data_IF_589092241782
#
_entry.id   IF_589092241782
#
_cell.length_a   1.000
_cell.length_b   1.000
_cell.length_c   1.000
_cell.angle_alpha   90.00
_cell.angle_beta   90.00
_cell.angle_gamma   90.00
#
_symmetry.space_group_name_H-M   'P 1'
#
loop_
_entity.id
_entity.type
_entity.pdbx_description
1 polymer ?
#
# COMPACT_ATOMS: atom_id res chain seq x y z
N UNK A 1 4.51 -0.18 19.69
CA UNK A 1 5.04 0.65 18.37
C UNK A 1 5.77 -0.56 17.32
N UNK A 2 5.09 -1.30 17.81
CA UNK A 2 5.49 -2.82 16.74
C UNK A 2 5.34 -2.77 15.02
N UNK A 3 4.78 -1.78 14.79
CA UNK A 3 4.63 -1.58 13.28
C UNK A 3 6.19 -1.37 12.47
N UNK A 4 6.47 -0.34 13.13
CA UNK A 4 7.44 0.01 12.85
C UNK A 4 9.18 -0.62 13.01
N UNK A 5 9.11 -1.31 14.02
CA UNK A 5 10.20 -2.10 14.46
C UNK A 5 9.89 -3.37 13.38
N UNK A 6 8.89 -4.19 13.32
CA UNK A 6 8.76 -5.26 12.10
C UNK A 6 9.13 -4.65 10.94
N UNK A 7 9.05 -3.28 10.15
CA UNK A 7 9.18 -2.87 9.27
C UNK A 7 11.01 -2.95 9.14
N UNK A 8 11.81 -2.22 10.03
CA UNK A 8 13.09 -2.45 10.33
C UNK A 8 13.31 -4.13 10.22
N UNK A 9 13.05 -4.65 11.05
CA UNK A 9 13.47 -6.47 10.91
C UNK A 9 13.49 -6.60 9.59
N UNK A 10 12.61 -6.35 8.51
CA UNK A 10 12.35 -7.30 7.63
C UNK A 10 12.82 -6.33 6.40
N UNK A 11 14.17 -5.30 6.96
CA UNK A 11 14.54 -4.25 5.65
C UNK A 11 14.12 -3.25 5.16
N UNK A 12 12.76 -2.68 5.25
CA UNK A 12 11.77 -1.34 4.86
C UNK A 12 12.45 -0.20 5.97
N UNK A 13 12.98 0.54 5.44
CA UNK A 13 13.44 1.60 6.01
C UNK A 13 12.37 2.77 6.63
N UNK A 14 11.94 3.08 7.89
CA UNK A 14 11.21 4.25 8.14
C UNK A 14 12.01 5.65 7.78
N UNK A 15 10.38 6.36 7.79
CA UNK A 15 10.71 7.81 7.11
C UNK A 15 9.61 8.58 8.15
N UNK A 16 10.53 9.47 8.56
CA UNK A 16 9.36 10.41 9.46
C UNK A 16 9.16 11.54 7.92
N UNK A 17 7.71 11.57 7.84
CA UNK A 17 7.49 12.47 7.27
C UNK A 17 6.26 14.24 7.88
N UNK A 18 6.62 14.84 6.65
CA UNK A 18 5.84 16.63 7.21
C UNK A 18 4.81 15.82 7.44
N UNK A 19 3.62 17.02 8.33
CA UNK A 19 2.25 16.94 8.03
C UNK A 19 1.69 17.14 6.77
N UNK A 20 2.14 18.20 6.02
CA UNK A 20 2.14 18.58 4.86
C UNK A 20 2.90 18.06 3.20
N UNK A 21 2.43 17.95 2.36
CA UNK A 21 2.52 17.74 0.94
C UNK A 21 2.36 18.69 -0.10
N UNK A 22 2.86 18.92 -0.92
CA UNK A 22 3.23 19.91 -1.91
C UNK A 22 1.54 19.55 -2.59
N UNK A 23 1.10 20.78 -2.87
CA UNK A 23 -0.56 20.74 -3.30
C UNK A 23 -0.66 19.81 -4.69
N UNK A 24 -2.03 19.07 -4.52
CA UNK A 24 -1.80 18.31 -5.69
C UNK A 24 -1.75 16.82 -5.44
N UNK A 25 -0.46 16.53 -4.29
CA UNK A 25 0.15 15.18 -4.17
C UNK A 25 -1.04 13.68 -4.22
N UNK A 26 -2.30 14.37 -3.71
CA UNK A 26 -3.53 13.16 -3.26
C UNK A 26 -4.24 13.18 -4.49
N UNK A 27 -4.48 14.69 -5.37
CA UNK A 27 -5.50 14.64 -6.66
C UNK A 27 -4.53 14.00 -7.77
N UNK A 28 -3.76 14.74 -8.18
CA UNK A 28 -2.64 14.04 -9.05
C UNK A 28 -2.83 11.75 -9.11
N UNK A 29 -2.02 11.68 -7.95
CA UNK A 29 -2.02 10.20 -8.01
C UNK A 29 -3.25 9.56 -7.26
N UNK A 30 -4.14 9.86 -6.77
CA UNK A 30 -5.12 9.36 -5.54
C UNK A 30 -6.58 9.15 -6.55
N UNK A 31 -6.72 9.60 -7.36
CA UNK A 31 -7.66 10.19 -8.67
C UNK A 31 -9.00 10.86 -7.69
N UNK A 32 -8.65 11.73 -6.34
CA UNK A 32 -9.38 12.43 -5.50
C UNK A 32 -9.61 13.89 -6.39
N UNK A 33 -10.69 14.41 -5.86
CA UNK A 33 -11.32 15.73 -6.27
C UNK A 33 -10.49 16.66 -5.64
N UNK A 34 -9.61 17.38 -5.57
CA UNK A 34 -8.47 18.24 -5.36
C UNK A 34 -9.72 19.31 -3.92
N UNK A 35 -10.47 19.85 -4.74
CA UNK A 35 -11.96 19.98 -3.48
C UNK A 35 -11.98 19.14 -2.17
N UNK A 36 -11.75 18.39 -2.33
CA UNK A 36 -11.38 17.11 -1.26
C UNK A 36 -10.90 17.11 0.11
N UNK A 37 -9.47 18.18 -0.52
CA UNK A 37 -8.44 18.05 -0.02
C UNK A 37 -8.30 19.16 0.89
N UNK A 38 -7.92 18.98 1.89
CA UNK A 38 -7.53 20.37 3.26
C UNK A 38 -6.30 20.76 1.96
N UNK A 39 -6.62 22.13 2.15
CA UNK A 39 -5.18 23.43 1.51
C UNK A 39 -4.54 23.50 3.13
N UNK A 40 -2.82 23.81 3.06
CA UNK A 40 -2.09 25.02 3.49
C UNK A 40 -1.61 25.37 2.95
N UNK A 41 -0.99 25.88 3.70
CA UNK A 41 -0.11 27.25 3.36
C UNK A 41 1.01 27.05 2.25
N UNK A 42 1.04 28.04 1.69
CA UNK A 42 1.97 28.12 0.14
C UNK A 42 1.78 27.08 -0.60
N UNK A 43 1.03 27.00 -1.24
CA UNK A 43 1.28 25.65 -2.42
C UNK A 43 1.67 24.07 -1.66
N UNK A 44 1.08 24.14 -0.69
CA UNK A 44 0.76 22.44 -0.18
C UNK A 44 -0.37 22.56 0.25
N UNK A 45 -0.68 21.29 0.40
CA UNK A 45 -2.15 20.34 1.16
C UNK A 45 -1.83 19.88 2.97
N UNK A 46 -2.50 19.41 3.51
CA UNK A 46 -2.41 18.34 4.32
C UNK A 46 -2.37 17.12 4.35
N UNK A 47 -1.53 16.20 4.89
CA UNK A 47 -0.98 14.71 4.69
C UNK A 47 -2.66 14.31 4.50
N UNK A 48 -2.99 14.00 3.44
CA UNK A 48 -3.92 12.64 3.00
C UNK A 48 -3.71 11.31 2.78
N UNK A 49 -2.55 11.17 2.17
CA UNK A 49 -2.18 9.72 1.82
C UNK A 49 -0.86 9.56 2.04
N UNK A 50 -0.19 9.32 2.77
CA UNK A 50 1.40 8.91 3.28
C UNK A 50 2.26 7.74 2.03
N UNK A 51 1.47 7.11 1.37
CA UNK A 51 1.94 6.76 0.39
C UNK A 51 2.25 7.31 -0.79
N UNK A 52 1.57 8.52 -1.19
CA UNK A 52 1.37 9.18 -2.48
C UNK A 52 2.99 10.00 -2.08
N UNK A 53 2.99 10.43 -1.08
CA UNK A 53 4.50 11.32 -0.46
C UNK A 53 5.72 10.42 -0.65
N UNK A 54 5.81 9.54 0.00
CA UNK A 54 7.10 8.61 0.06
C UNK A 54 7.14 7.92 -1.63
N UNK A 55 6.09 7.54 -2.29
CA UNK A 55 6.47 7.88 -3.87
C UNK A 55 6.87 8.57 -4.89
N UNK A 56 6.72 10.48 -4.29
CA UNK A 56 7.60 11.29 -4.68
C UNK A 56 8.72 11.45 -4.28
N UNK A 57 8.58 10.84 -3.18
CA UNK A 57 10.38 11.01 -2.34
C UNK A 57 11.14 9.87 -3.16
N UNK A 58 10.72 8.82 -3.67
CA UNK A 58 11.33 7.78 -4.16
C UNK A 58 11.71 8.21 -5.45
N UNK A 59 10.62 8.79 -6.12
CA UNK A 59 10.66 9.45 -7.58
C UNK A 59 11.41 10.11 -7.93
N UNK A 60 11.48 11.28 -6.62
CA UNK A 60 12.51 12.44 -7.06
C UNK A 60 13.95 11.93 -6.44
N UNK A 61 14.24 10.86 -5.62
CA UNK A 61 15.45 10.56 -5.18
C UNK A 61 16.44 9.21 -6.58
N UNK A 62 15.24 9.03 -7.70
CA UNK A 62 15.73 8.34 -8.52
C UNK A 62 16.08 9.02 -9.83
N UNK A 63 15.24 10.32 -9.82
CA UNK A 63 15.82 11.38 -10.99
C UNK A 63 17.01 12.06 -10.71
N UNK A 64 17.15 12.33 -9.22
CA UNK A 64 18.62 12.94 -8.47
C UNK A 64 19.65 12.07 -8.92
N UNK A 65 19.64 10.86 -9.21
CA UNK A 65 20.56 9.77 -8.94
C UNK A 65 20.55 9.35 -7.54
N UNK A 66 20.24 9.81 -6.38
CA UNK A 66 20.33 9.58 -5.03
C UNK A 66 20.17 8.05 -4.61
N UNK A 67 19.10 8.36 -5.11
CA UNK A 67 18.31 6.74 -5.22
C UNK A 67 18.86 5.91 -6.05
N UNK A 68 18.78 4.13 -6.24
CA UNK A 68 19.15 3.39 -7.24
C UNK A 68 18.42 2.57 -6.58
N UNK A 69 17.45 1.67 -7.80
CA UNK A 69 16.36 0.84 -7.53
C UNK A 69 17.19 -0.38 -8.32
N UNK A 70 17.68 -0.41 -9.21
CA UNK A 70 18.35 -2.30 -9.22
C UNK A 70 18.32 -3.26 -8.00
N UNK A 71 18.34 -2.76 -6.71
CA UNK A 71 17.43 -3.22 -5.88
C UNK A 71 16.64 -2.85 -5.11
N UNK A 72 15.88 -3.56 -5.09
CA UNK A 72 14.44 -2.57 -4.07
C UNK A 72 14.22 -2.22 -3.17
N UNK A 73 13.82 -0.90 -3.49
CA UNK A 73 13.30 0.22 -2.37
C UNK A 73 12.46 -0.13 -1.50
N UNK A 74 12.30 -0.08 -0.19
CA UNK A 74 11.25 -0.09 0.45
C UNK A 74 11.56 0.67 1.58
N UNK A 75 10.34 1.74 1.53
CA UNK A 75 10.10 2.46 2.41
C UNK A 75 8.62 2.38 3.42
N UNK A 76 8.77 2.99 4.73
CA UNK A 76 7.63 3.17 5.75
C UNK A 76 7.16 4.10 6.87
N UNK A 77 6.12 4.47 7.10
CA UNK A 77 5.78 5.20 8.20
C UNK A 77 4.77 5.12 8.82
N UNK A 78 4.73 5.74 9.72
CA UNK A 78 3.50 5.96 10.61
C UNK A 78 3.23 7.81 10.82
N UNK A 79 1.82 8.00 10.38
CA UNK A 79 1.56 9.32 10.35
C UNK A 79 -0.15 9.24 11.17
N UNK A 80 -0.73 10.62 11.04
CA UNK A 80 -1.93 10.88 11.14
C UNK A 80 -2.21 11.41 9.83
N UNK A 81 -3.06 11.41 9.57
CA UNK A 81 -3.73 11.83 8.33
C UNK A 81 -5.44 12.70 8.44
N UNK A 82 -5.50 13.90 7.52
CA UNK A 82 -6.60 14.11 7.82
C UNK A 82 -7.81 14.26 6.36
N UNK A 83 -8.83 13.72 6.22
CA UNK A 83 -9.37 13.71 4.63
C UNK A 83 -10.73 14.71 5.02
N UNK A 84 -10.75 15.44 4.03
CA UNK A 84 -12.20 16.32 4.17
C UNK A 84 -13.60 15.79 4.31
N UNK A 85 -13.24 14.52 3.76
CA UNK A 85 -14.83 13.54 3.04
C UNK A 85 -15.32 12.78 4.69
N UNK A 86 -17.20 13.29 4.77
CA UNK A 86 -17.26 12.62 5.63
C UNK A 86 -17.61 11.12 5.43
N UNK A 87 -16.92 10.64 7.20
CA UNK A 87 -17.09 8.83 6.90
C UNK A 87 -18.09 8.64 8.10
N UNK A 88 -18.87 7.49 7.36
CA UNK A 88 -19.76 7.08 8.55
C UNK A 88 -19.40 5.53 8.77
N UNK A 89 -19.62 5.03 10.15
CA UNK A 89 -19.71 3.91 10.50
C UNK A 89 -18.24 3.86 11.74
N UNK A 90 -18.81 2.88 12.52
CA UNK A 90 -17.89 2.55 14.07
C UNK A 90 -15.98 2.25 13.17
N UNK A 91 -15.75 3.12 13.98
CA UNK A 91 -13.92 2.96 13.36
C UNK A 91 -13.85 4.16 12.19
N UNK A 92 -14.19 4.62 11.45
CA UNK A 92 -14.09 5.67 10.86
C UNK A 92 -14.02 7.08 11.26
N UNK A 93 -12.98 7.55 10.65
CA UNK A 93 -12.57 9.22 11.32
C UNK A 93 -12.17 10.09 10.13
N UNK A 94 -12.35 11.26 10.01
CA UNK A 94 -12.01 11.84 9.07
C UNK A 94 -10.64 12.56 9.27
N UNK A 95 -9.79 11.58 10.87
CA UNK A 95 -8.76 12.04 11.01
C UNK A 95 -8.31 11.24 12.23
N UNK A 96 -7.59 10.30 11.57
CA UNK A 96 -6.81 8.90 11.43
C UNK A 96 -5.32 8.44 11.60
N UNK A 97 -4.63 7.69 12.23
CA UNK A 97 -3.60 7.15 12.43
C UNK A 97 -3.20 6.23 11.10
N UNK A 98 -2.22 5.79 10.21
CA UNK A 98 -2.08 5.21 9.22
C UNK A 98 -0.70 4.98 9.22
N UNK A 99 -0.82 3.48 9.25
CA UNK A 99 1.05 2.77 8.75
C UNK A 99 0.48 2.89 7.04
N UNK A 100 1.87 2.84 6.65
CA UNK A 100 2.09 2.57 4.93
C UNK A 100 3.46 2.11 4.56
N UNK A 101 3.48 0.94 3.70
CA UNK A 101 4.72 0.26 3.08
C UNK A 101 4.45 0.96 1.52
N UNK A 102 5.25 1.81 0.60
CA UNK A 102 5.50 1.92 -0.48
C UNK A 102 6.85 1.35 -1.10
N UNK A 103 6.98 0.33 -1.94
CA UNK A 103 8.30 -0.44 -1.99
C UNK A 103 8.06 0.03 -4.09
N UNK A 104 9.14 0.27 -4.56
CA UNK A 104 9.53 0.58 -5.91
C UNK A 104 10.91 -0.28 -6.07
N UNK A 105 10.90 -1.03 -7.34
CA UNK A 105 11.74 -1.60 -7.80
C UNK A 105 11.94 -1.56 -9.21
N UNK A 106 13.15 -2.06 -10.30
CA UNK A 106 13.03 -2.06 -11.66
C UNK A 106 12.70 -3.53 -12.31
N UNK A 107 11.87 -3.33 -13.44
CA UNK A 107 11.48 -4.47 -13.99
C UNK A 107 12.57 -5.21 -14.49
N UNK A 108 12.67 -6.34 -14.47
CA UNK A 108 13.76 -7.48 -14.91
C UNK A 108 13.19 -8.30 -15.65
N UNK A 109 11.98 -8.60 -15.74
CA UNK A 109 11.22 -9.34 -16.72
C UNK A 109 10.28 -10.59 -15.92
N UNK A 110 9.83 -11.21 -16.62
CA UNK A 110 8.72 -12.18 -16.49
C UNK A 110 7.87 -11.71 -15.07
N UNK A 111 7.98 -10.17 -14.92
CA UNK A 111 6.99 -10.29 -13.50
C UNK A 111 8.02 -10.32 -12.17
N UNK A 112 9.08 -10.66 -12.06
CA UNK A 112 9.72 -10.94 -10.83
C UNK A 112 9.76 -10.16 -10.13
N UNK A 113 9.94 -8.68 -10.21
CA UNK A 113 9.94 -7.27 -9.61
C UNK A 113 9.18 -7.37 -8.71
N UNK A 114 7.99 -7.28 -9.43
CA UNK A 114 6.29 -7.42 -8.99
C UNK A 114 5.87 -8.54 -8.18
N UNK A 115 6.80 -9.84 -8.38
CA UNK A 115 6.78 -10.98 -7.37
C UNK A 115 7.00 -10.58 -6.10
N UNK A 116 8.74 -10.26 -6.02
CA UNK A 116 9.13 -9.47 -4.88
C UNK A 116 8.62 -8.84 -4.10
N UNK A 117 8.31 -7.90 -4.81
CA UNK A 117 7.62 -6.51 -3.68
C UNK A 117 5.97 -6.95 -3.29
N UNK A 118 5.16 -7.73 -3.82
CA UNK A 118 4.27 -8.28 -3.50
C UNK A 118 4.43 -9.64 -2.24
N UNK A 119 5.19 -10.06 -2.43
CA UNK A 119 5.71 -10.97 -0.94
C UNK A 119 6.23 -10.57 -0.19
N UNK A 120 6.98 -9.19 -0.31
CA UNK A 120 7.87 -8.12 0.79
C UNK A 120 6.31 -7.57 1.75
N UNK A 121 5.42 -7.28 1.13
CA UNK A 121 4.56 -7.01 1.40
C UNK A 121 3.58 -7.58 2.30
N UNK A 122 3.03 -8.98 1.86
CA UNK A 122 2.06 -9.95 2.28
C UNK A 122 2.71 -10.72 3.68
N UNK A 123 4.13 -11.10 3.09
CA UNK A 123 5.28 -11.13 4.44
C UNK A 123 5.12 -10.45 5.83
N UNK A 124 5.26 -9.00 5.22
CA UNK A 124 5.01 -8.26 6.66
C UNK A 124 4.04 -8.11 7.29
N UNK A 125 2.28 -8.40 6.37
CA UNK A 125 1.11 -8.30 7.31
C UNK A 125 1.24 -9.71 8.11
N UNK A 126 1.66 -10.79 7.60
CA UNK A 126 2.05 -12.16 7.77
C UNK A 126 2.39 -12.08 9.30
N UNK A 127 3.83 -11.86 9.03
CA UNK A 127 4.53 -11.25 10.61
C UNK A 127 3.94 -10.57 11.96
N UNK A 128 2.99 -9.18 11.41
CA UNK A 128 2.49 -8.50 11.94
C UNK A 128 1.22 -9.47 13.32
N UNK A 129 0.77 -10.02 12.18
CA UNK A 129 -0.23 -10.55 12.66
C UNK A 129 -0.47 -11.96 13.18
N UNK A 130 0.78 -12.91 12.83
CA UNK A 130 0.70 -14.11 13.50
C UNK A 130 0.77 -13.90 14.96
N UNK A 131 1.16 -13.08 15.71
CA UNK A 131 1.15 -12.73 17.44
C UNK A 131 0.16 -12.28 17.71
N UNK A 132 -1.10 -12.14 17.32
CA UNK A 132 -2.19 -11.48 17.96
C UNK A 132 -2.94 -13.21 18.32
N UNK A 133 -3.21 -13.11 19.43
CA UNK A 133 -4.15 -14.09 20.47
C UNK A 133 -5.24 -14.59 19.29
N UNK A 134 -6.10 -15.58 18.80
CA UNK A 134 -6.80 -15.99 18.59
C UNK A 134 -7.44 -15.70 17.55
N UNK A 135 -6.70 -14.78 16.92
CA UNK A 135 -6.76 -14.14 15.39
C UNK A 135 -5.93 -14.88 14.39
N UNK A 136 -6.66 -14.91 12.89
CA UNK A 136 -6.37 -15.72 11.76
C UNK A 136 -5.98 -14.55 10.77
N UNK A 137 -5.46 -14.48 9.67
CA UNK A 137 -5.62 -13.85 8.65
C UNK A 137 -5.92 -14.53 7.56
N UNK A 138 -6.90 -13.38 6.88
CA UNK A 138 -7.03 -14.42 4.87
C UNK A 138 -7.02 -13.11 3.85
N UNK A 139 -6.39 -13.64 2.95
CA UNK A 139 -6.26 -12.47 1.94
C UNK A 139 -7.10 -12.85 0.33
N UNK A 140 -7.72 -11.77 0.18
CA UNK A 140 -8.78 -11.29 -1.21
C UNK A 140 -7.64 -11.26 -1.85
N UNK A 141 -7.36 -11.78 -2.70
CA UNK A 141 -6.58 -11.07 -4.12
C UNK A 141 -8.00 -11.01 -5.31
N UNK A 142 -7.30 -9.14 -6.01
CA UNK A 142 -8.99 -8.77 -6.70
C UNK A 142 -7.76 -8.65 -8.09
N UNK A 143 -8.22 -9.16 -9.05
CA UNK A 143 -7.80 -8.26 -10.47
C UNK A 143 -7.70 -6.96 -11.04
N UNK A 144 -7.07 -6.43 -11.55
CA UNK A 144 -6.95 -5.50 -12.05
C UNK A 144 -6.65 -5.10 -13.45
N UNK A 145 -6.94 -4.22 -14.48
CA UNK A 145 -6.53 -3.52 -15.50
C UNK A 145 -4.55 -3.40 -15.21
N UNK A 146 -3.86 -2.71 -16.38
CA UNK A 146 -3.17 -1.87 -16.74
C UNK A 146 -2.04 -2.32 -17.30
N UNK A 147 -1.74 -3.97 -17.31
CA UNK A 147 -1.35 -4.70 -17.58
C UNK A 147 -1.38 -5.08 -19.17
N UNK A 148 -0.58 -5.33 -19.94
CA UNK A 148 -0.95 -5.79 -21.66
C UNK A 148 -1.49 -7.46 -21.20
N UNK A 149 -0.77 -8.65 -20.52
CA UNK A 149 -1.32 -9.83 -20.03
C UNK A 149 -2.09 -9.70 -18.86
N UNK A 150 -3.34 -8.98 -18.54
CA UNK A 150 -3.58 -8.67 -17.88
C UNK A 150 -3.98 -10.12 -16.56
N UNK A 151 -4.65 -11.65 -17.74
CA UNK A 151 -4.64 -12.81 -17.35
C UNK A 151 -3.67 -13.45 -16.87
N UNK A 152 -2.68 -13.51 -17.51
CA UNK A 152 -1.11 -14.00 -17.54
C UNK A 152 -0.62 -13.34 -16.35
N UNK A 153 -0.22 -12.46 -15.81
CA UNK A 153 0.04 -11.72 -14.68
C UNK A 153 -0.92 -11.73 -13.35
N UNK A 154 -2.15 -11.50 -13.15
CA UNK A 154 -2.79 -12.01 -12.36
C UNK A 154 -2.33 -13.86 -11.75
N UNK A 155 -2.71 -14.58 -12.37
CA UNK A 155 -2.34 -15.96 -12.84
C UNK A 155 -0.82 -16.39 -11.66
N UNK A 156 -0.21 -15.91 -12.50
CA UNK A 156 1.40 -15.82 -11.80
C UNK A 156 1.47 -14.78 -10.30
N UNK A 157 0.44 -14.28 -10.41
CA UNK A 157 1.02 -13.39 -9.10
C UNK A 157 0.54 -14.44 -7.91
N UNK A 158 -0.95 -14.99 -8.52
CA UNK A 158 -1.84 -15.73 -7.15
C UNK A 158 -1.11 -16.87 -7.27
N UNK A 159 -0.72 -17.66 -8.19
CA UNK A 159 0.40 -18.83 -8.33
C UNK A 159 1.39 -19.14 -7.28
N UNK A 160 2.12 -17.43 -7.29
CA UNK A 160 3.91 -16.96 -6.37
C UNK A 160 2.52 -17.29 -4.61
N UNK A 161 1.80 -15.94 -4.93
CA UNK A 161 1.28 -15.73 -3.29
C UNK A 161 0.62 -16.66 -2.74
N UNK A 162 -0.18 -17.77 -2.96
CA UNK A 162 -0.16 -19.06 -2.88
C UNK A 162 0.87 -20.35 -2.11
N UNK A 163 1.81 -20.31 -3.04
CA UNK A 163 2.88 -21.25 -2.71
C UNK A 163 3.89 -20.86 -1.69
N UNK A 164 3.94 -18.67 -1.82
CA UNK A 164 4.66 -18.27 -0.47
C UNK A 164 3.93 -18.09 0.88
N UNK A 165 2.68 -18.83 0.67
CA UNK A 165 1.90 -18.22 2.09
C UNK A 165 0.84 -19.30 2.27
N UNK A 166 1.43 -21.05 1.98
CA UNK A 166 0.74 -21.96 1.98
C UNK A 166 -0.71 -22.14 3.39
N UNK A 167 -0.09 -21.52 4.70
CA UNK A 167 -0.77 -21.50 5.86
C UNK A 167 -2.09 -20.43 5.65
N UNK A 168 -1.86 -19.47 4.66
CA UNK A 168 -2.55 -18.38 4.98
C UNK A 168 -3.86 -18.47 4.02
N UNK A 169 -5.07 -18.73 4.22
CA UNK A 169 -6.15 -18.83 3.18
C UNK A 169 -6.24 -17.18 2.19
N UNK A 170 -6.35 -17.68 0.89
CA UNK A 170 -6.40 -17.05 -0.34
C UNK A 170 -7.48 -17.05 -1.01
N UNK A 171 -8.23 -16.24 -1.10
CA UNK A 171 -9.43 -15.75 -1.93
C UNK A 171 -9.04 -15.16 -2.98
N UNK A 172 -10.48 -14.89 -4.53
CA UNK A 172 -9.74 -14.75 -5.45
C UNK A 172 -11.19 -13.75 -5.87
N UNK A 173 -11.38 -12.39 -6.32
CA UNK A 173 -12.44 -11.46 -6.37
C UNK A 173 -11.94 -11.31 -7.85
N UNK A 174 -12.55 -12.10 -9.03
CA UNK A 174 -12.99 -11.43 -10.58
C UNK A 174 -13.64 -10.63 -10.16
N UNK A 175 -15.03 -10.40 -9.79
CA UNK A 175 -15.98 -9.51 -10.11
C UNK A 175 -15.98 -7.89 -9.77
N UNK A 176 -14.80 -8.06 -9.16
CA UNK A 176 -14.42 -6.43 -8.78
C UNK A 176 -14.23 -5.31 -9.59
N UNK A 177 -14.80 -4.60 -9.94
CA UNK A 177 -15.11 -3.49 -10.82
C UNK A 177 -13.40 -3.21 -10.79
N UNK A 178 -12.72 -2.69 -11.85
CA UNK A 178 -11.51 -1.63 -12.42
C UNK A 178 -11.59 -0.54 -11.40
N UNK A 179 -10.14 -0.31 -11.05
CA UNK A 179 -10.26 1.63 -10.55
C UNK A 179 -9.43 2.20 -11.37
N UNK A 180 -9.55 3.07 -11.15
CA UNK A 180 -7.86 3.91 -11.76
C UNK A 180 -6.98 4.23 -10.92
N UNK A 181 -6.58 3.12 -9.82
CA UNK A 181 -5.93 3.63 -8.56
C UNK A 181 -4.79 2.25 -8.84
N UNK A 182 -5.79 1.13 -8.95
CA UNK A 182 -4.46 0.00 -8.76
C UNK A 182 -4.35 -0.60 -10.13
N UNK A 183 -3.11 -1.02 -10.12
CA UNK A 183 -2.64 -1.74 -11.77
C UNK A 183 -2.59 -3.12 -11.68
N UNK A 184 -3.17 -3.92 -12.48
CA UNK A 184 -2.50 -5.91 -12.46
C UNK A 184 -3.22 -6.58 -11.28
N UNK A 185 -2.84 -6.57 -10.10
CA UNK A 185 -3.42 -6.82 -9.07
C UNK A 185 -3.43 -6.03 -7.89
N UNK A 186 -4.43 -5.75 -6.74
CA UNK A 186 -4.81 -5.59 -5.26
C UNK A 186 -5.45 -6.38 -4.34
N UNK A 187 -4.58 -6.25 -3.18
CA UNK A 187 -5.02 -7.35 -2.39
C UNK A 187 -5.75 -6.55 -1.40
N UNK A 188 -6.74 -7.12 -0.55
CA UNK A 188 -7.27 -6.59 0.97
C UNK A 188 -6.87 -8.04 2.17
N UNK A 189 -6.56 -7.39 2.85
CA UNK A 189 -6.34 -8.54 4.29
C UNK A 189 -7.17 -8.23 5.22
N UNK A 190 -7.76 -9.89 5.53
CA UNK A 190 -8.78 -9.32 6.56
C UNK A 190 -8.49 -10.12 7.43
N UNK A 191 -8.95 -9.61 8.83
CA UNK A 191 -8.52 -10.64 9.65
C UNK A 191 -9.71 -11.14 10.55
N UNK A 192 -9.78 -12.52 11.13
CA UNK A 192 -10.65 -13.12 11.73
C UNK A 192 -10.43 -13.06 13.29
N UNK A 193 -11.25 -12.33 13.89
CA UNK A 193 -11.42 -12.27 15.49
C UNK A 193 -12.05 -12.96 15.97
N UNK A 194 -12.75 -14.09 16.94
CA UNK A 194 -13.56 -14.85 17.09
C UNK A 194 -14.55 -14.71 16.21
N UNK A 195 -15.94 -14.24 16.17
CA UNK A 195 -16.79 -14.52 15.14
C UNK A 195 -16.93 -13.04 14.46
N UNK A 196 -15.96 -12.26 14.66
CA UNK A 196 -16.04 -10.66 14.01
C UNK A 196 -14.86 -10.93 12.60
N UNK A 197 -15.02 -10.39 11.22
CA UNK A 197 -14.16 -9.96 9.82
C UNK A 197 -14.09 -8.91 9.71
N UNK A 198 -12.74 -8.43 10.01
CA UNK A 198 -12.59 -7.20 9.54
C UNK A 198 -11.60 -6.82 8.83
N UNK A 199 -11.69 -5.94 7.82
CA UNK A 199 -11.01 -5.38 6.90
C UNK A 199 -9.60 -4.73 7.21
N UNK A 200 -8.56 -5.22 7.24
CA UNK A 200 -7.27 -4.75 8.20
C UNK A 200 -6.44 -3.52 7.36
N UNK A 201 -6.21 -4.27 6.61
CA UNK A 201 -4.88 -3.84 5.43
C UNK A 201 -5.50 -4.03 4.17
N UNK A 202 -5.18 -2.61 3.23
CA UNK A 202 -5.07 -3.11 1.49
C UNK A 202 -4.11 -2.69 0.78
N UNK A 203 -3.80 -2.93 -0.18
CA UNK A 203 -2.40 -2.90 -1.56
C UNK A 203 -2.82 -3.24 -2.73
N UNK A 204 -1.90 -2.51 -3.64
CA UNK A 204 -1.52 -2.91 -4.56
C UNK A 204 -0.55 -2.29 -5.91
N UNK A 205 -0.32 -2.94 -7.17
CA UNK A 205 0.27 -1.93 -7.79
C UNK A 205 -0.42 -0.77 -8.30
N UNK A 206 0.43 0.33 -7.98
CA UNK A 206 0.40 1.60 -8.68
C UNK A 206 1.20 1.99 -9.75
N UNK A 207 1.21 3.03 -10.82
CA UNK A 207 2.17 3.34 -11.97
C UNK A 207 2.61 4.79 -11.88
N UNK A 208 2.45 5.47 -10.31
CA UNK A 208 3.07 6.40 -9.78
C UNK A 208 4.54 7.02 -10.08
N UNK A 209 5.27 6.02 -9.53
CA UNK A 209 7.05 6.10 -9.99
C UNK A 209 7.63 6.06 -11.35
N UNK A 210 6.67 5.37 -11.86
CA UNK A 210 6.85 5.50 -13.65
C UNK A 210 6.27 6.25 -14.17
N UNK A 211 5.55 7.02 -13.76
CA UNK A 211 4.73 8.10 -14.35
C UNK A 211 5.77 9.28 -14.24
N UNK A 212 6.12 9.46 -12.97
CA UNK A 212 6.88 10.94 -12.32
C UNK A 212 8.14 10.40 -12.78
N UNK A 213 8.77 9.62 -13.39
CA UNK A 213 9.70 9.55 -13.62
C UNK A 213 10.02 8.93 -15.25
N UNK A 214 9.28 9.41 -15.87
CA UNK A 214 9.09 8.75 -17.37
C UNK A 214 9.88 6.96 -17.64
N UNK A 215 9.68 6.63 -16.95
CA UNK A 215 10.46 4.85 -16.88
C UNK A 215 9.15 4.28 -16.64
N UNK A 216 8.78 3.54 -17.58
CA UNK A 216 8.11 2.28 -17.81
C UNK A 216 8.16 1.17 -17.29
N UNK A 217 10.01 1.08 -16.83
CA UNK A 217 10.30 -0.02 -16.06
C UNK A 217 10.47 0.11 -14.44
N UNK A 218 10.00 0.87 -13.74
CA UNK A 218 10.04 1.57 -12.70
C UNK A 218 8.27 0.59 -12.14
N UNK A 219 8.91 -0.05 -11.24
CA UNK A 219 7.39 -0.83 -10.17
C UNK A 219 7.02 -0.49 -8.97
N UNK A 220 5.73 0.08 -8.64
CA UNK A 220 5.88 0.80 -7.34
C UNK A 220 4.23 0.03 -7.00
N UNK A 221 4.47 -0.46 -5.86
CA UNK A 221 3.72 -1.10 -4.24
C UNK A 221 3.14 -0.52 -3.69
N UNK A 222 2.07 -0.52 -3.20
CA UNK A 222 1.96 0.32 -1.80
C UNK A 222 0.98 -0.65 -0.72
N UNK A 223 1.12 -0.38 0.05
CA UNK A 223 0.20 -0.96 1.34
C UNK A 223 -0.32 -0.12 2.39
N UNK A 224 -1.22 -0.33 3.15
CA UNK A 224 -1.70 0.60 4.28
C UNK A 224 -2.40 -0.18 5.17
N UNK A 225 -2.33 -0.18 6.78
CA UNK A 225 -3.26 -0.39 7.58
C UNK A 225 -3.85 1.01 8.41
N UNK A 226 -5.21 1.19 8.45
CA UNK A 226 -5.50 2.31 9.35
C UNK A 226 -5.47 1.84 11.16
N UNK A 227 -4.60 2.73 11.81
CA UNK A 227 -4.19 2.40 12.84
C UNK A 227 -5.00 2.42 13.82
N UNK A 228 -5.85 3.01 14.19
CA UNK A 228 -7.23 3.26 14.86
C UNK A 228 -8.18 2.05 14.79
N UNK A 229 -8.18 1.56 13.73
CA UNK A 229 -9.06 0.24 13.77
C UNK A 229 -8.28 -1.07 13.67
N UNK A 230 -7.28 -1.02 14.06
CA UNK A 230 -5.98 -1.80 15.41
C UNK A 230 -6.28 -2.09 16.85
N UNK A 231 -6.80 -0.42 17.32
CA UNK A 231 -7.24 0.05 18.88
C UNK A 231 -8.44 -0.92 18.92
N UNK A 232 -9.38 -0.52 18.26
CA UNK A 232 -10.73 -1.15 18.39
C UNK A 232 -10.94 -2.62 18.64
N UNK A 233 -9.35 -3.69 17.95
CA UNK A 233 -9.77 -4.62 18.69
C UNK A 233 -8.94 -5.58 19.45
N UNK A 234 -8.23 -4.49 20.80
CA UNK A 234 -7.98 -4.61 21.80
C UNK A 234 -8.91 -3.96 22.72
N UNK A 235 -9.77 -3.80 22.49
CA UNK A 235 -10.77 -3.64 23.36
C UNK A 235 -12.05 -4.74 23.20
#
# INVERSE_FOLDING_TARGET
MKLLSLSEKLGIKNLLLSPSAPLGSCSVFGCVNQNNVISALRGTETLSDPSNMIAIIIADGLKKKILRNEDAIHYATTTRVVRAQAFEGKGFYAHFGIFCIVSSGKDKGSYSCESELLIKHLNYYKDLFTNIENSKISICLRKRGGYPDRDGFFEKMTAIVKSSLPEIQITIDLNSEDNAYYKGINFKIYLHCNDDVIEIADGGFVNWISEMTGNKKNRCLISGIGIDRLLTLEE
#
